data_IF_201526750767
#
_entry.id   IF_201526750767
#
_cell.length_a   1.000
_cell.length_b   1.000
_cell.length_c   1.000
_cell.angle_alpha   90.00
_cell.angle_beta   90.00
_cell.angle_gamma   90.00
#
_symmetry.space_group_name_H-M   'P 1'
#
loop_
_entity.id
_entity.type
_entity.pdbx_description
1 polymer ?
#
# COMPACT_ATOMS: atom_id res chain seq x y z
N UNK A 1 -53.63 7.79 -18.92
CA UNK A 1 -52.67 7.14 -18.27
C UNK A 1 -51.22 8.35 -17.89
N UNK A 2 -51.55 9.73 -18.97
CA UNK A 2 -50.49 11.05 -18.14
C UNK A 2 -50.49 11.15 -16.36
N UNK A 3 -51.75 10.86 -15.49
CA UNK A 3 -52.01 11.37 -14.35
C UNK A 3 -51.36 10.58 -13.56
N UNK A 4 -51.14 8.69 -13.64
CA UNK A 4 -51.15 7.86 -13.25
C UNK A 4 -49.80 7.62 -13.31
N UNK A 5 -48.79 8.20 -14.06
CA UNK A 5 -46.95 8.09 -14.51
C UNK A 5 -46.58 9.64 -14.02
N UNK A 6 -47.39 10.30 -13.69
CA UNK A 6 -46.74 11.28 -12.69
C UNK A 6 -46.67 11.17 -11.41
N UNK A 7 -47.97 10.45 -10.88
CA UNK A 7 -48.02 10.23 -9.80
C UNK A 7 -47.24 9.06 -8.88
N UNK A 8 -46.58 7.87 -10.01
CA UNK A 8 -45.13 6.47 -10.01
C UNK A 8 -44.06 6.88 -9.77
N UNK A 9 -44.04 8.57 -10.44
CA UNK A 9 -42.58 9.82 -10.53
C UNK A 9 -42.39 10.30 -9.58
N UNK A 10 -44.03 10.52 -8.65
CA UNK A 10 -43.10 11.32 -7.55
C UNK A 10 -43.13 10.64 -6.15
N UNK A 11 -43.41 9.10 -6.04
CA UNK A 11 -43.63 8.20 -5.22
C UNK A 11 -42.13 7.82 -5.19
N UNK A 12 -40.79 8.34 -6.72
CA UNK A 12 -39.92 7.35 -6.37
C UNK A 12 -38.62 8.82 -5.76
N UNK A 13 -39.22 10.06 -5.39
CA UNK A 13 -38.66 10.95 -5.18
C UNK A 13 -38.75 10.82 -3.85
N UNK A 14 -39.23 10.40 -2.96
CA UNK A 14 -39.16 10.38 -1.87
C UNK A 14 -37.72 9.54 -0.27
N UNK A 15 -37.35 8.35 -1.32
CA UNK A 15 -36.30 7.52 -0.72
C UNK A 15 -34.95 8.11 -0.72
N UNK A 16 -34.88 9.23 -0.82
CA UNK A 16 -33.44 9.70 -0.63
C UNK A 16 -32.81 10.70 0.17
N UNK A 17 -33.63 10.90 0.98
CA UNK A 17 -33.21 11.59 2.56
C UNK A 17 -32.57 10.73 4.06
N UNK A 18 -31.85 9.96 3.57
CA UNK A 18 -31.45 9.32 5.28
C UNK A 18 -29.33 9.71 5.25
N UNK A 19 -29.15 10.93 5.73
CA UNK A 19 -28.19 11.35 5.68
C UNK A 19 -27.65 11.27 7.25
N UNK A 20 -26.78 10.27 7.31
CA UNK A 20 -26.12 9.76 9.02
C UNK A 20 -25.56 11.67 9.44
N UNK A 21 -25.87 12.23 10.44
CA UNK A 21 -25.31 13.33 10.98
C UNK A 21 -24.54 13.01 12.51
N UNK A 22 -23.39 12.15 12.30
CA UNK A 22 -22.59 11.95 13.27
C UNK A 22 -22.57 13.34 14.16
N UNK A 23 -22.00 12.91 15.32
CA UNK A 23 -22.21 13.70 16.68
C UNK A 23 -20.77 14.14 16.92
N UNK A 24 -20.48 15.35 17.23
CA UNK A 24 -19.28 15.61 17.63
C UNK A 24 -18.41 14.51 18.77
N UNK A 25 -17.88 14.15 18.83
CA UNK A 25 -16.90 13.80 20.50
C UNK A 25 -17.09 14.91 21.32
N UNK A 26 -17.40 15.06 22.54
CA UNK A 26 -17.13 16.40 23.86
C UNK A 26 -15.81 15.69 23.76
N UNK A 27 -14.80 16.88 24.19
CA UNK A 27 -13.65 16.81 24.57
C UNK A 27 -13.61 16.95 25.75
N UNK A 28 -12.69 16.26 26.48
CA UNK A 28 -12.54 16.21 27.79
C UNK A 28 -11.71 17.44 28.36
N UNK A 29 -12.47 18.33 28.98
CA UNK A 29 -11.41 19.38 29.13
C UNK A 29 -10.81 19.09 30.93
N UNK A 30 -9.85 19.48 30.63
CA UNK A 30 -9.06 18.94 32.19
C UNK A 30 -8.61 20.78 32.87
N UNK A 31 -9.60 21.10 33.76
CA UNK A 31 -9.27 22.07 34.23
C UNK A 31 -8.34 22.11 35.30
N UNK A 32 -6.92 22.27 35.13
CA UNK A 32 -6.14 22.19 36.28
C UNK A 32 -6.68 23.84 37.21
N UNK A 33 -6.97 23.03 38.33
CA UNK A 33 -7.23 23.62 39.60
C UNK A 33 -6.84 22.96 40.81
N UNK A 34 -5.84 22.67 41.13
CA UNK A 34 -5.58 22.54 43.08
C UNK A 34 -4.09 23.26 43.51
N UNK A 35 -4.92 24.36 43.40
CA UNK A 35 -3.45 25.03 44.33
C UNK A 35 -4.12 24.68 45.58
N UNK A 36 -2.89 24.16 46.62
CA UNK A 36 -3.45 23.68 47.92
C UNK A 36 -4.21 23.12 48.59
N UNK A 37 -4.60 21.78 48.82
CA UNK A 37 -5.23 21.46 49.92
C UNK A 37 -4.88 20.58 51.42
N UNK A 38 -4.39 21.46 52.22
CA UNK A 38 -5.12 20.82 53.42
C UNK A 38 -4.41 19.88 54.58
N UNK A 39 -3.32 20.32 55.37
CA UNK A 39 -3.27 18.85 56.50
C UNK A 39 -4.56 18.64 57.08
N UNK A 40 -4.42 17.60 57.35
CA UNK A 40 -5.18 16.91 58.17
C UNK A 40 -4.67 16.05 59.25
N UNK A 41 -4.66 16.47 60.72
CA UNK A 41 -4.60 16.21 61.62
C UNK A 41 -4.53 14.55 62.33
N UNK A 42 -3.97 13.72 62.82
CA UNK A 42 -3.74 12.84 63.56
C UNK A 42 -2.42 12.28 63.93
N UNK A 43 -2.41 12.39 65.61
CA UNK A 43 -1.19 12.37 66.17
C UNK A 43 -1.46 10.71 66.71
N UNK A 44 0.04 10.07 66.12
CA UNK A 44 -0.21 8.87 66.30
C UNK A 44 0.73 8.11 68.07
N UNK A 45 0.15 7.99 68.48
CA UNK A 45 0.63 7.73 70.29
C UNK A 45 2.10 6.84 70.01
N UNK A 46 2.83 6.70 70.85
CA UNK A 46 4.19 5.78 71.02
C UNK A 46 4.00 4.69 71.53
N UNK A 47 3.77 3.65 70.42
CA UNK A 47 3.27 2.34 70.92
C UNK A 47 4.87 1.32 70.04
N UNK A 48 5.54 0.63 70.74
CA UNK A 48 6.37 -0.87 70.90
C UNK A 48 8.31 0.25 70.44
N UNK A 49 9.11 -0.41 71.28
CA UNK A 49 10.14 -0.04 71.59
C UNK A 49 10.82 -0.85 70.19
N UNK A 50 12.22 0.05 69.73
CA UNK A 50 12.45 -0.45 68.53
C UNK A 50 13.56 -1.47 68.99
N UNK A 51 13.23 -2.69 68.24
CA UNK A 51 14.51 -3.92 68.51
C UNK A 51 16.08 -3.42 68.84
N UNK A 52 17.26 -3.84 69.37
CA UNK A 52 18.31 -3.32 68.88
C UNK A 52 18.69 -3.91 67.78
N UNK A 53 18.57 -3.48 67.03
CA UNK A 53 19.96 -4.38 65.43
C UNK A 53 20.98 -3.73 65.01
N UNK A 54 21.70 -4.67 66.16
CA UNK A 54 23.24 -3.88 65.93
C UNK A 54 23.56 -4.42 64.43
N UNK A 55 22.89 -4.08 63.18
CA UNK A 55 23.46 -4.62 62.31
C UNK A 55 23.51 -2.78 61.51
N UNK A 56 24.86 -2.62 61.62
CA UNK A 56 25.49 -1.63 60.74
C UNK A 56 25.70 -2.33 59.26
N UNK A 57 24.39 -1.73 58.33
CA UNK A 57 24.80 -1.99 56.73
C UNK A 57 25.65 -0.91 56.03
N UNK A 58 26.19 -0.25 56.83
CA UNK A 58 26.95 0.37 55.55
C UNK A 58 28.30 0.76 56.35
N UNK A 59 28.99 -0.14 56.18
CA UNK A 59 30.99 0.05 56.62
C UNK A 59 30.71 0.94 54.98
N UNK A 60 31.42 1.95 54.86
CA UNK A 60 31.26 2.87 53.77
C UNK A 60 32.94 2.23 53.05
N UNK A 61 32.74 1.64 52.19
CA UNK A 61 33.80 1.49 51.47
C UNK A 61 35.09 2.45 51.52
N UNK A 62 36.19 1.74 52.57
CA UNK A 62 37.64 2.69 51.87
C UNK A 62 37.83 2.92 50.73
N UNK A 63 37.00 2.84 49.41
CA UNK A 63 37.57 3.03 47.85
C UNK A 63 37.33 4.80 47.45
N UNK A 64 37.64 5.75 48.82
CA UNK A 64 37.38 6.97 47.53
C UNK A 64 39.23 6.62 47.09
N UNK A 65 39.99 5.74 46.37
CA UNK A 65 41.05 6.19 45.40
C UNK A 65 40.10 6.60 44.17
N UNK A 66 39.83 7.65 44.09
CA UNK A 66 39.40 8.46 42.75
C UNK A 66 40.32 7.78 41.58
N UNK A 67 39.57 6.65 40.65
CA UNK A 67 40.07 5.95 40.07
C UNK A 67 40.46 7.12 38.83
N UNK A 68 42.07 6.84 38.64
CA UNK A 68 42.59 7.45 37.52
C UNK A 68 42.45 6.65 36.21
N UNK A 69 40.67 6.66 35.95
CA UNK A 69 40.12 6.11 34.84
C UNK A 69 40.08 7.35 33.75
N UNK A 70 41.21 7.54 32.68
CA UNK A 70 40.81 8.93 31.99
C UNK A 70 39.47 8.12 31.77
N UNK A 71 39.05 8.96 31.75
CA UNK A 71 37.28 9.73 30.89
C UNK A 71 37.98 9.29 29.59
N UNK A 72 37.49 8.23 28.63
CA UNK A 72 38.05 9.03 27.25
C UNK A 72 37.09 9.45 26.33
N UNK A 73 37.03 10.77 26.26
CA UNK A 73 36.48 11.65 25.44
C UNK A 73 35.19 10.64 25.01
N UNK A 74 33.71 11.50 24.77
CA UNK A 74 32.91 10.99 24.03
C UNK A 74 32.92 10.93 22.65
N UNK A 75 32.63 9.73 22.56
CA UNK A 75 33.43 9.64 20.75
C UNK A 75 32.33 8.70 19.87
N UNK A 76 31.98 9.56 19.33
CA UNK A 76 30.75 9.10 18.29
C UNK A 76 31.37 8.48 16.90
N UNK A 77 32.95 8.28 16.77
CA UNK A 77 33.46 7.82 15.07
C UNK A 77 33.18 6.91 14.70
N UNK A 78 32.37 6.30 15.54
CA UNK A 78 31.68 4.58 15.49
C UNK A 78 32.93 3.42 15.90
N UNK A 79 34.07 3.76 16.26
CA UNK A 79 34.62 2.61 16.88
C UNK A 79 35.03 2.06 18.00
N UNK A 80 33.55 1.54 18.06
CA UNK A 80 33.46 0.93 19.39
C UNK A 80 33.72 -0.69 19.81
N UNK A 81 34.66 -0.81 18.90
CA UNK A 81 34.90 -2.46 19.43
C UNK A 81 34.27 -3.10 19.05
N UNK A 82 32.94 -3.20 18.81
CA UNK A 82 31.69 -4.12 18.23
C UNK A 82 32.26 -4.47 16.95
N UNK A 83 31.92 -5.43 16.50
CA UNK A 83 31.55 -6.19 15.25
C UNK A 83 30.91 -5.52 14.63
N UNK A 84 31.34 -4.75 13.57
CA UNK A 84 30.46 -3.59 12.87
C UNK A 84 30.13 -4.65 11.44
N UNK A 85 28.71 -4.42 11.22
CA UNK A 85 27.95 -5.11 9.91
C UNK A 85 28.56 -4.57 8.98
N UNK A 86 29.14 -6.11 8.58
CA UNK A 86 30.10 -5.90 6.68
C UNK A 86 28.96 -5.39 5.54
N UNK A 87 27.95 -4.95 5.65
CA UNK A 87 26.83 -4.66 5.04
C UNK A 87 26.59 -3.12 5.04
N UNK A 88 26.91 -2.39 4.05
CA UNK A 88 26.60 -0.55 3.81
C UNK A 88 25.45 -0.73 3.47
N UNK A 89 24.75 -0.46 4.49
CA UNK A 89 23.03 0.00 4.28
C UNK A 89 23.23 1.32 3.28
N UNK A 90 23.18 0.96 2.08
CA UNK A 90 23.29 2.27 1.28
C UNK A 90 21.73 2.59 1.47
N UNK A 91 20.87 3.84 1.99
CA UNK A 91 19.78 3.91 1.39
C UNK A 91 19.10 3.51 0.32
N UNK A 92 18.27 3.34 0.20
CA UNK A 92 17.12 2.77 -1.42
C UNK A 92 17.38 3.91 -2.52
N UNK A 93 17.12 5.13 -1.90
CA UNK A 93 17.13 6.41 -2.89
C UNK A 93 18.82 6.77 -3.43
N UNK A 94 19.82 6.40 -2.81
CA UNK A 94 21.06 6.46 -3.41
C UNK A 94 21.10 4.76 -4.43
N UNK A 95 20.94 3.63 -4.18
CA UNK A 95 20.92 2.98 -4.99
C UNK A 95 20.21 3.07 -6.71
N UNK A 96 20.74 3.07 -7.84
CA UNK A 96 20.80 2.85 -9.15
C UNK A 96 19.52 2.07 -9.46
N UNK A 97 18.59 2.29 -9.60
CA UNK A 97 17.79 1.39 -10.27
C UNK A 97 18.04 0.42 -11.13
N UNK A 98 17.95 -1.06 -10.77
CA UNK A 98 17.95 -2.63 -11.56
C UNK A 98 18.24 -2.05 -13.33
N UNK A 99 19.33 -2.32 -13.87
CA UNK A 99 18.76 -2.30 -15.49
C UNK A 99 17.95 -3.14 -16.17
N UNK A 100 17.19 -2.38 -17.21
CA UNK A 100 16.05 -2.49 -17.91
C UNK A 100 16.75 -3.21 -18.51
N UNK A 101 15.82 -4.80 -18.65
CA UNK A 101 16.69 -5.99 -19.61
C UNK A 101 15.72 -5.60 -20.88
N UNK A 102 16.66 -6.01 -22.01
CA UNK A 102 16.38 -5.70 -23.21
C UNK A 102 15.19 -6.42 -23.90
N UNK A 103 14.56 -7.42 -23.40
CA UNK A 103 13.41 -7.82 -23.80
C UNK A 103 12.26 -7.01 -23.18
N UNK A 104 12.06 -6.37 -22.01
CA UNK A 104 10.97 -5.26 -21.95
C UNK A 104 10.96 -3.91 -23.10
N UNK A 105 11.97 -3.90 -23.74
CA UNK A 105 12.17 -3.15 -24.81
C UNK A 105 11.43 -3.61 -26.05
N UNK A 106 11.10 -4.79 -26.78
CA UNK A 106 10.44 -5.42 -27.43
C UNK A 106 8.90 -5.99 -27.33
N UNK A 107 8.55 -5.53 -28.38
CA UNK A 107 6.54 -6.28 -28.22
C UNK A 107 6.98 -7.57 -27.73
N UNK A 108 5.78 -7.65 -27.18
CA UNK A 108 5.49 -8.97 -26.71
C UNK A 108 4.37 -9.77 -26.99
N UNK A 109 4.59 -10.91 -27.71
CA UNK A 109 3.28 -11.97 -28.16
C UNK A 109 3.03 -13.09 -26.52
N UNK A 110 1.67 -12.56 -26.01
CA UNK A 110 1.10 -13.22 -24.87
C UNK A 110 0.29 -14.64 -25.75
N UNK A 111 0.21 -15.03 -27.09
CA UNK A 111 -0.38 -15.94 -27.20
C UNK A 111 -1.82 -15.62 -27.91
N UNK A 112 -1.88 -17.27 -28.75
CA UNK A 112 -3.52 -17.10 -29.41
C UNK A 112 -3.88 -18.00 -28.95
N UNK A 113 -5.48 -17.73 -28.85
CA UNK A 113 -6.38 -18.53 -27.92
C UNK A 113 -7.79 -18.76 -28.65
N UNK A 114 -8.18 -19.83 -28.52
CA UNK A 114 -9.28 -20.44 -29.73
C UNK A 114 -10.79 -20.00 -28.67
N UNK A 115 -11.73 -19.19 -28.73
CA UNK A 115 -13.15 -19.15 -27.97
C UNK A 115 -14.44 -19.17 -28.61
N UNK A 116 -15.49 -19.83 -28.10
CA UNK A 116 -17.20 -20.04 -28.68
C UNK A 116 -17.46 -18.81 -27.83
N UNK A 117 -17.04 -17.99 -27.28
CA UNK A 117 -17.97 -16.88 -26.68
C UNK A 117 -17.84 -15.85 -27.48
N UNK A 118 -19.39 -15.01 -27.35
CA UNK A 118 -19.69 -13.76 -27.22
C UNK A 118 -18.56 -12.77 -27.11
N UNK A 119 -18.13 -12.74 -26.17
CA UNK A 119 -17.10 -11.60 -25.60
C UNK A 119 -16.04 -12.08 -24.32
N UNK A 120 -15.36 -11.24 -24.33
CA UNK A 120 -14.47 -12.07 -23.25
C UNK A 120 -14.26 -10.75 -22.48
N UNK A 121 -13.76 -10.86 -21.46
CA UNK A 121 -13.82 -9.96 -20.15
C UNK A 121 -11.76 -9.51 -19.71
N UNK A 122 -11.51 -8.47 -20.06
CA UNK A 122 -10.26 -8.51 -20.20
C UNK A 122 -10.02 -7.44 -18.57
N UNK A 123 -9.64 -8.27 -17.79
CA UNK A 123 -9.03 -7.78 -16.44
C UNK A 123 -7.80 -7.35 -16.25
N UNK A 124 -7.31 -6.76 -15.33
CA UNK A 124 -6.01 -5.64 -15.41
C UNK A 124 -5.30 -5.24 -13.67
N UNK A 125 -4.36 -5.14 -13.57
CA UNK A 125 -3.93 -4.24 -12.39
C UNK A 125 -2.45 -4.21 -12.73
N UNK A 126 -1.71 -3.53 -11.34
CA UNK A 126 -0.38 -3.24 -11.24
C UNK A 126 -0.16 -4.33 -10.47
N UNK A 127 1.00 -5.10 -10.63
CA UNK A 127 1.61 -6.55 -10.62
C UNK A 127 2.60 -6.09 -9.12
N UNK A 128 3.28 -5.09 -9.32
CA UNK A 128 4.04 -4.38 -8.61
C UNK A 128 3.99 -3.35 -7.51
N UNK A 129 4.22 -2.12 -8.03
CA UNK A 129 4.03 -0.51 -7.46
C UNK A 129 3.25 -0.12 -8.03
N UNK A 130 2.18 0.37 -7.31
CA UNK A 130 1.08 1.84 -8.01
C UNK A 130 2.03 3.06 -7.62
N UNK A 131 2.42 3.29 -8.69
CA UNK A 131 3.15 4.43 -8.70
C UNK A 131 3.06 4.99 -10.06
N UNK A 132 1.85 5.38 -10.86
CA UNK A 132 1.72 6.32 -11.95
C UNK A 132 1.28 5.10 -13.23
N UNK A 133 1.89 3.59 -13.30
CA UNK A 133 1.68 3.17 -14.79
C UNK A 133 0.38 3.37 -15.58
N UNK A 134 0.44 3.33 -16.60
CA UNK A 134 -0.61 4.05 -17.75
C UNK A 134 -0.42 3.11 -19.06
N UNK A 135 -1.74 2.51 -19.52
CA UNK A 135 -1.54 1.87 -20.80
C UNK A 135 -2.64 2.26 -21.80
N UNK A 136 -2.68 1.90 -22.89
CA UNK A 136 -3.75 2.02 -24.45
C UNK A 136 -3.38 0.81 -24.41
N UNK A 137 -5.24 0.12 -24.24
CA UNK A 137 -5.79 -0.93 -24.91
C UNK A 137 -6.17 -0.70 -26.67
N UNK A 138 -5.97 -1.31 -27.54
CA UNK A 138 -6.73 -1.98 -28.95
C UNK A 138 -7.27 -3.17 -28.86
N UNK A 139 -8.57 -2.87 -29.83
CA UNK A 139 -8.99 -4.19 -30.50
C UNK A 139 -9.17 -3.88 -31.86
N UNK A 140 -8.16 -4.77 -32.68
CA UNK A 140 -7.81 -4.71 -34.31
C UNK A 140 -7.59 -3.74 -34.45
N UNK A 141 -6.31 -3.08 -34.34
CA UNK A 141 -5.83 -1.74 -34.12
C UNK A 141 -6.44 -0.67 -33.64
N UNK A 142 -8.12 -0.50 -33.26
CA UNK A 142 -8.71 0.37 -33.34
C UNK A 142 -8.72 0.73 -31.20
N UNK A 143 -8.33 2.30 -30.72
CA UNK A 143 -8.48 2.33 -29.27
C UNK A 143 -9.49 2.19 -28.66
N UNK A 144 -9.83 1.36 -27.90
CA UNK A 144 -10.86 1.02 -27.14
C UNK A 144 -10.83 1.51 -25.71
N UNK A 145 -9.38 1.69 -25.06
CA UNK A 145 -9.45 2.45 -23.73
C UNK A 145 -8.41 3.33 -24.09
N UNK A 146 -8.47 4.86 -24.76
CA UNK A 146 -7.11 5.52 -24.47
C UNK A 146 -6.37 6.00 -23.62
N UNK A 147 -6.51 5.70 -22.04
CA UNK A 147 -5.51 6.00 -21.28
C UNK A 147 -6.54 4.72 -19.50
N UNK A 148 -5.40 3.85 -19.19
CA UNK A 148 -6.02 3.03 -18.20
C UNK A 148 -4.88 3.07 -16.89
N UNK A 149 -5.14 3.13 -16.11
CA UNK A 149 -4.29 3.83 -15.04
C UNK A 149 -4.56 2.30 -14.61
N UNK A 150 -3.33 1.94 -14.09
CA UNK A 150 -3.03 0.58 -13.64
C UNK A 150 -3.03 0.53 -11.54
N UNK A 151 -3.89 0.05 -11.40
CA UNK A 151 -3.71 0.23 -9.66
C UNK A 151 -4.25 -0.68 -9.33
N UNK A 152 -3.76 -1.63 -7.53
CA UNK A 152 -3.50 -2.72 -6.89
C UNK A 152 -4.51 -3.54 -7.18
N UNK A 153 -5.86 -3.05 -7.47
CA UNK A 153 -7.08 -3.80 -7.34
C UNK A 153 -7.19 -4.04 -8.76
N UNK A 154 -7.70 -5.52 -9.25
CA UNK A 154 -8.52 -5.68 -10.97
C UNK A 154 -9.10 -4.98 -10.87
N UNK A 155 -9.18 -4.37 -11.83
CA UNK A 155 -10.32 -4.20 -13.08
C UNK A 155 -10.70 -4.61 -13.91
N UNK A 156 -11.56 -3.92 -14.65
CA UNK A 156 -11.67 -4.58 -16.01
C UNK A 156 -12.82 -4.24 -16.64
N UNK A 157 -12.94 -4.62 -17.88
CA UNK A 157 -14.33 -4.49 -19.24
C UNK A 157 -14.52 -5.51 -20.11
N UNK A 158 -15.60 -5.81 -20.44
CA UNK A 158 -15.89 -6.76 -21.91
C UNK A 158 -15.57 -6.03 -23.08
N UNK A 159 -14.99 -7.04 -23.80
CA UNK A 159 -14.70 -6.73 -24.70
C UNK A 159 -15.41 -8.03 -26.28
N UNK A 160 -16.18 -7.15 -26.79
CA UNK A 160 -17.11 -7.64 -28.05
C UNK A 160 -15.94 -8.22 -28.92
N UNK A 161 -16.46 -9.89 -29.41
CA UNK A 161 -15.79 -10.46 -30.21
C UNK A 161 -16.17 -10.29 -31.50
N UNK A 162 -15.78 -10.11 -32.49
CA UNK A 162 -16.10 -10.69 -33.78
C UNK A 162 -15.98 -11.62 -34.22
N UNK A 163 -16.18 -12.40 -35.49
CA UNK A 163 -16.14 -14.04 -35.63
C UNK A 163 -14.82 -14.06 -36.57
N UNK A 164 -13.92 -15.25 -36.23
CA UNK A 164 -12.46 -15.03 -36.54
C UNK A 164 -11.38 -13.93 -35.51
N UNK A 165 -10.74 -13.63 -36.41
CA UNK A 165 -9.30 -13.11 -35.71
C UNK A 165 -10.00 -11.66 -34.78
N UNK A 166 -9.49 -11.43 -33.29
CA UNK A 166 -9.37 -10.09 -32.46
C UNK A 166 -8.64 -9.83 -31.90
N UNK A 167 -7.57 -8.78 -32.73
CA UNK A 167 -6.08 -8.47 -31.75
C UNK A 167 -6.37 -7.45 -30.66
N UNK A 168 -6.21 -8.39 -29.70
CA UNK A 168 -5.54 -7.18 -28.50
C UNK A 168 -4.41 -6.61 -28.41
N UNK A 169 -4.08 -5.46 -28.37
CA UNK A 169 -2.57 -4.74 -27.99
C UNK A 169 -2.81 -3.64 -26.96
N UNK A 170 -2.19 -4.11 -26.03
CA UNK A 170 -1.66 -3.29 -24.63
C UNK A 170 -0.59 -2.31 -25.31
N UNK A 171 -0.29 -0.90 -24.77
CA UNK A 171 0.29 -0.46 -25.15
C UNK A 171 0.94 0.16 -23.57
N UNK A 172 2.24 0.45 -23.01
CA UNK A 172 2.64 1.13 -22.32
C UNK A 172 2.61 2.48 -22.52
N UNK A 173 1.85 3.56 -22.30
CA UNK A 173 2.04 4.74 -22.48
C UNK A 173 3.09 5.66 -21.62
N UNK A 174 3.71 5.20 -20.38
CA UNK A 174 4.56 5.33 -19.64
C UNK A 174 5.46 4.42 -18.97
N UNK A 175 6.50 4.93 -18.18
CA UNK A 175 6.81 4.44 -17.36
C UNK A 175 6.58 5.03 -15.66
N UNK A 176 6.39 4.36 -14.58
CA UNK A 176 5.85 5.09 -13.38
C UNK A 176 7.20 5.55 -13.06
N UNK A 177 7.10 5.83 -11.48
CA UNK A 177 8.06 6.71 -10.80
C UNK A 177 9.19 5.75 -10.72
N UNK A 178 8.95 3.91 -11.31
CA UNK A 178 10.05 3.27 -10.75
C UNK A 178 9.88 2.45 -12.41
N UNK A 179 10.79 2.12 -13.09
CA UNK A 179 10.91 1.44 -14.34
C UNK A 179 10.96 0.17 -14.02
N UNK A 180 10.45 -0.84 -15.12
CA UNK A 180 9.70 -0.76 -16.17
C UNK A 180 8.03 -0.17 -16.18
N UNK A 181 7.11 -0.30 -16.88
CA UNK A 181 5.29 -0.85 -16.47
C UNK A 181 5.24 -1.86 -16.44
N UNK A 182 4.31 -2.32 -15.17
CA UNK A 182 4.32 -3.67 -14.69
C UNK A 182 3.45 -3.71 -14.44
N UNK A 183 2.13 -4.98 -15.45
CA UNK A 183 1.14 -5.35 -14.97
C UNK A 183 0.67 -6.37 -15.32
N UNK A 184 -0.26 -7.18 -14.30
CA UNK A 184 -0.77 -7.81 -14.55
C UNK A 184 -2.10 -8.20 -15.57
N UNK A 185 -2.60 -9.09 -16.56
CA UNK A 185 -3.60 -8.93 -17.30
C UNK A 185 -4.27 -10.40 -17.09
N UNK A 186 -5.45 -10.86 -16.99
CA UNK A 186 -6.49 -11.78 -17.15
C UNK A 186 -7.26 -11.82 -18.50
N UNK A 187 -7.92 -12.37 -19.04
CA UNK A 187 -8.66 -12.78 -20.05
C UNK A 187 -9.67 -13.79 -19.76
N UNK A 188 -10.82 -13.64 -19.50
CA UNK A 188 -12.22 -14.69 -18.79
C UNK A 188 -13.03 -14.89 -20.57
N UNK A 189 -13.31 -16.06 -20.35
CA UNK A 189 -14.83 -15.85 -21.35
C UNK A 189 -16.20 -15.86 -20.44
N UNK A 190 -17.05 -15.69 -21.43
CA UNK A 190 -18.51 -15.27 -21.63
C UNK A 190 -18.81 -15.55 -19.88
N UNK A 191 -18.37 -17.21 -19.80
CA UNK A 191 -18.74 -17.86 -18.40
C UNK A 191 -17.76 -17.32 -17.20
N UNK A 192 -16.72 -16.87 -17.52
CA UNK A 192 -16.09 -16.58 -15.95
C UNK A 192 -15.15 -16.84 -16.28
N UNK A 193 -14.84 -18.24 -17.13
CA UNK A 193 -13.72 -19.17 -17.16
C UNK A 193 -12.33 -18.12 -17.69
N UNK A 194 -11.32 -18.67 -16.34
CA UNK A 194 -9.89 -17.95 -17.04
C UNK A 194 -9.43 -18.75 -18.51
N UNK A 195 -9.07 -17.76 -19.44
CA UNK A 195 -8.55 -18.58 -20.70
C UNK A 195 -7.14 -18.13 -20.18
N UNK A 196 -6.25 -17.16 -20.26
CA UNK A 196 -4.98 -16.63 -19.78
C UNK A 196 -4.37 -15.72 -18.93
N UNK A 197 -3.69 -15.77 -18.49
CA UNK A 197 -3.10 -14.38 -17.36
C UNK A 197 -1.88 -14.55 -17.48
N UNK A 198 -1.19 -13.26 -18.29
CA UNK A 198 -0.17 -12.59 -17.83
C UNK A 198 0.48 -11.91 -17.32
N UNK A 199 1.66 -11.54 -16.89
CA UNK A 199 2.67 -10.72 -16.19
C UNK A 199 3.31 -10.03 -17.26
N UNK A 200 3.39 -8.71 -17.25
CA UNK A 200 4.71 -7.74 -18.33
C UNK A 200 5.29 -7.12 -17.54
N UNK A 201 6.35 -6.79 -17.90
CA UNK A 201 7.31 -5.40 -17.72
C UNK A 201 7.47 -4.63 -18.85
N UNK A 202 6.88 -3.95 -19.24
CA UNK A 202 7.23 -3.23 -20.72
C UNK A 202 8.07 -1.78 -20.29
N UNK A 203 8.21 -1.35 -21.25
CA UNK A 203 9.47 0.00 -21.85
C UNK A 203 8.24 0.61 -22.49
N UNK A 204 8.11 1.94 -22.40
CA UNK A 204 6.92 3.44 -23.26
C UNK A 204 7.26 2.86 -24.64
N UNK A 205 5.88 2.79 -24.81
CA UNK A 205 5.75 2.57 -26.53
C UNK A 205 5.81 1.33 -26.69
N UNK A 206 6.17 0.07 -26.07
CA UNK A 206 6.06 -1.09 -26.32
C UNK A 206 4.39 -1.88 -26.10
N UNK A 207 4.40 -2.67 -26.72
CA UNK A 207 3.29 -3.54 -26.99
C UNK A 207 3.13 -5.44 -26.55
N UNK A 208 2.45 -5.39 -26.11
CA UNK A 208 1.62 -6.62 -25.09
C UNK A 208 0.22 -7.23 -26.43
N UNK A 209 0.72 -8.22 -27.16
CA UNK A 209 -0.08 -8.69 -27.82
C UNK A 209 -0.75 -9.76 -27.79
N UNK A 210 -2.34 -10.15 -27.82
CA UNK A 210 -3.27 -10.98 -27.20
C UNK A 210 -4.09 -11.52 -28.91
N UNK A 211 -4.15 -12.54 -29.30
CA UNK A 211 -5.19 -12.88 -30.01
C UNK A 211 -6.23 -13.54 -29.99
N UNK A 212 -7.19 -13.60 -29.85
CA UNK A 212 -8.59 -14.03 -29.67
C UNK A 212 -9.50 -14.48 -30.62
N UNK A 213 -9.57 -15.77 -31.26
CA UNK A 213 -9.94 -16.62 -32.85
C UNK A 213 -11.50 -16.53 -31.96
N UNK A 214 -12.43 -16.56 -32.48
CA UNK A 214 -13.74 -16.83 -32.17
C UNK A 214 -14.74 -17.96 -33.37
N UNK A 215 -14.77 -18.80 -32.98
CA UNK A 215 -15.10 -20.08 -34.25
C UNK A 215 -16.43 -19.77 -34.37
#
# INVERSE_FOLDING_TARGET
>A
MKSTVISVLLLLFVNLMSSQIEKPLSSIKIDDNSSTLGTSTYKLTPGLTKPKNNFSLYKSPKDSIRFNRTQKPFDMTGDNGLLQPNFKVVPKWFQKDKEIKEEYKSDQYLGDFKSKSEFVYLIYRDHQSVDGDLVRIFLNDDVIRSNVYLNSVFEGFKIDLIKGFNKIDIEALNQGTSGPNTAEFQLHDDQGNLITANEWNLTTGVKATIIVVKE
#
